data_IF_114060077253
#
_entry.id   IF_114060077253
#
_cell.length_a   1.000
_cell.length_b   1.000
_cell.length_c   1.000
_cell.angle_alpha   90.00
_cell.angle_beta   90.00
_cell.angle_gamma   90.00
#
_symmetry.space_group_name_H-M   'P 1'
#
loop_
_entity.id
_entity.type
_entity.pdbx_description
1 polymer ?
#
# COMPACT_ATOMS: atom_id res chain seq x y z
N UNK A 1 5.30 -4.06 56.89
CA UNK A 1 5.90 -4.97 55.46
C UNK A 1 4.86 -5.45 54.78
N UNK A 2 4.64 -4.73 53.43
CA UNK A 2 3.77 -5.84 52.31
C UNK A 2 4.59 -6.73 52.02
N UNK A 3 3.34 -7.66 51.79
CA UNK A 3 3.49 -8.89 50.70
C UNK A 3 3.83 -8.82 49.36
N UNK A 4 4.70 -9.24 48.78
CA UNK A 4 4.57 -9.30 47.11
C UNK A 4 3.68 -9.03 46.62
N UNK A 5 3.36 -8.71 45.68
CA UNK A 5 2.00 -9.37 44.68
C UNK A 5 2.18 -10.39 43.56
N UNK A 6 1.46 -11.46 43.97
CA UNK A 6 1.85 -12.93 43.27
C UNK A 6 1.24 -12.88 41.86
N UNK A 7 -0.04 -12.45 41.72
CA UNK A 7 -1.14 -12.28 40.76
C UNK A 7 -1.75 -11.07 40.21
N UNK A 8 -2.10 -11.00 38.80
CA UNK A 8 -3.37 -9.21 39.21
C UNK A 8 -4.18 -10.05 37.54
N UNK A 9 -5.30 -9.44 38.39
CA UNK A 9 -6.45 -9.52 37.58
C UNK A 9 -6.78 -8.60 36.08
N UNK A 10 -7.05 -9.21 35.23
CA UNK A 10 -7.25 -8.42 33.76
C UNK A 10 -9.04 -8.97 33.54
N UNK A 11 -9.96 -7.63 33.46
CA UNK A 11 -11.06 -8.21 32.51
C UNK A 11 -11.08 -8.03 31.36
N UNK A 12 -10.99 -8.90 30.40
CA UNK A 12 -11.01 -8.89 28.96
C UNK A 12 -12.60 -8.92 28.88
N UNK A 13 -13.25 -7.87 28.32
CA UNK A 13 -14.70 -7.94 27.91
C UNK A 13 -14.67 -8.14 26.67
N UNK A 14 -13.63 -8.25 25.79
CA UNK A 14 -13.91 -9.04 23.82
C UNK A 14 -13.06 -10.00 23.44
N UNK A 15 -12.37 -10.52 24.39
CA UNK A 15 -11.59 -11.95 23.92
C UNK A 15 -9.89 -11.14 23.63
N UNK A 16 -9.74 -9.90 23.91
CA UNK A 16 -8.67 -9.48 23.72
C UNK A 16 -7.39 -10.35 23.51
N UNK A 17 -7.78 -11.44 24.52
CA UNK A 17 -6.49 -11.82 24.60
C UNK A 17 -6.15 -13.29 23.56
N UNK A 18 -7.43 -13.34 23.04
CA UNK A 18 -7.56 -14.27 22.04
C UNK A 18 -7.64 -13.62 20.60
N UNK A 19 -7.50 -12.04 20.80
CA UNK A 19 -7.63 -11.56 19.32
C UNK A 19 -5.93 -11.42 18.98
N UNK A 20 -5.16 -11.05 20.26
CA UNK A 20 -3.70 -10.69 20.20
C UNK A 20 -3.03 -11.93 20.23
N UNK A 21 -3.46 -13.25 20.14
CA UNK A 21 -3.40 -14.51 19.64
C UNK A 21 -3.23 -14.85 18.81
N UNK A 22 -4.33 -14.43 17.87
CA UNK A 22 -4.20 -14.74 16.49
C UNK A 22 -3.04 -13.86 15.62
N UNK A 23 -2.92 -14.61 15.06
CA UNK A 23 -1.64 -13.63 13.72
C UNK A 23 -2.93 -13.82 12.70
N UNK A 24 -3.67 -12.93 12.21
CA UNK A 24 -4.18 -13.21 10.83
C UNK A 24 -3.42 -11.71 10.17
N UNK A 25 -3.43 -12.10 9.08
CA UNK A 25 -2.44 -11.78 7.67
C UNK A 25 -3.25 -10.34 7.74
N UNK A 26 -2.29 -9.38 7.63
CA UNK A 26 -3.29 -7.82 7.73
C UNK A 26 -3.86 -7.65 6.23
N UNK A 27 -4.92 -7.78 6.29
CA UNK A 27 -6.22 -7.20 5.47
C UNK A 27 -5.69 -5.57 4.71
N UNK A 28 -4.41 -5.02 4.30
CA UNK A 28 -4.23 -4.33 4.21
C UNK A 28 -5.79 -2.95 3.34
N UNK A 29 -6.59 -3.71 3.80
CA UNK A 29 -8.27 -3.25 3.26
C UNK A 29 -7.92 -2.24 1.46
N UNK A 30 -9.19 -2.59 0.96
CA UNK A 30 -9.17 -1.85 -0.43
C UNK A 30 -9.12 0.02 -0.45
N UNK A 31 -7.84 0.66 -0.77
CA UNK A 31 -7.68 1.68 -0.37
C UNK A 31 -8.85 2.18 -2.05
N UNK A 32 -9.74 2.77 -1.15
CA UNK A 32 -10.94 3.46 -2.11
C UNK A 32 -10.10 4.48 -3.37
N UNK A 33 -10.31 4.38 -4.61
CA UNK A 33 -9.51 5.51 -5.48
C UNK A 33 -9.73 7.04 -4.92
N UNK A 34 -9.24 8.04 -4.67
CA UNK A 34 -9.82 9.23 -4.75
C UNK A 34 -10.14 9.59 -6.38
N UNK A 35 -10.76 11.08 -6.28
CA UNK A 35 -11.29 11.80 -7.43
C UNK A 35 -10.78 11.89 -8.46
N UNK A 36 -9.38 12.53 -8.07
CA UNK A 36 -8.83 12.94 -8.99
C UNK A 36 -8.06 11.65 -10.03
N UNK A 37 -7.95 10.72 -8.82
CA UNK A 37 -7.47 9.40 -9.93
C UNK A 37 -8.38 8.76 -10.51
N UNK A 38 -9.64 8.48 -10.22
CA UNK A 38 -10.89 8.52 -10.86
C UNK A 38 -10.71 9.46 -12.26
N UNK A 39 -10.49 10.52 -12.38
CA UNK A 39 -10.91 11.32 -13.45
C UNK A 39 -9.61 11.15 -14.37
N UNK A 40 -8.08 11.11 -13.79
CA UNK A 40 -7.17 10.84 -14.67
C UNK A 40 -7.44 9.57 -15.45
N UNK A 41 -7.82 8.23 -14.64
CA UNK A 41 -8.27 7.04 -15.03
C UNK A 41 -9.37 7.27 -16.30
N UNK A 42 -10.16 8.06 -15.93
CA UNK A 42 -11.23 8.45 -17.12
C UNK A 42 -10.97 8.91 -18.30
N UNK A 43 -9.81 10.09 -18.22
CA UNK A 43 -9.31 10.09 -19.23
C UNK A 43 -8.18 9.11 -20.23
N UNK A 44 -7.50 8.40 -19.39
CA UNK A 44 -6.83 7.25 -20.04
C UNK A 44 -7.37 6.42 -21.09
N UNK A 45 -8.55 5.69 -20.38
CA UNK A 45 -9.52 5.06 -20.99
C UNK A 45 -10.35 6.21 -22.12
N UNK A 46 -10.44 7.39 -22.36
CA UNK A 46 -10.99 7.88 -23.08
C UNK A 46 -9.86 8.26 -24.12
N UNK A 47 -8.71 8.31 -24.10
CA UNK A 47 -7.37 8.37 -24.88
C UNK A 47 -7.16 7.43 -25.69
N UNK A 48 -6.76 6.31 -24.84
CA UNK A 48 -6.94 4.62 -25.21
C UNK A 48 -7.67 4.34 -26.43
N UNK A 49 -9.29 4.28 -26.19
CA UNK A 49 -10.60 4.39 -26.59
C UNK A 49 -10.59 4.86 -28.39
N UNK A 50 -10.25 6.53 -28.02
CA UNK A 50 -9.89 7.58 -29.14
C UNK A 50 -9.08 7.02 -30.18
N UNK A 51 -7.91 6.68 -29.28
CA UNK A 51 -6.69 6.16 -30.40
C UNK A 51 -7.09 4.41 -31.11
N UNK A 52 -7.83 4.20 -30.38
CA UNK A 52 -8.46 2.22 -31.02
C UNK A 52 -9.07 3.00 -32.01
N UNK A 53 -10.23 3.68 -32.10
CA UNK A 53 -11.02 4.30 -33.38
C UNK A 53 -10.86 5.19 -34.10
N UNK A 54 -9.54 5.52 -34.31
CA UNK A 54 -8.78 6.75 -34.88
C UNK A 54 -9.18 8.12 -34.98
N UNK A 55 -9.73 8.31 -33.87
CA UNK A 55 -10.41 9.69 -33.32
C UNK A 55 -9.32 10.49 -33.13
N UNK A 56 -7.83 10.80 -33.96
CA UNK A 56 -7.06 11.39 -33.69
C UNK A 56 -7.02 13.19 -33.08
N UNK A 57 -8.18 13.63 -33.35
CA UNK A 57 -8.17 14.93 -32.98
C UNK A 57 -8.90 14.67 -31.39
N UNK A 58 -9.50 13.91 -31.13
CA UNK A 58 -9.95 13.67 -29.72
C UNK A 58 -8.83 13.35 -28.80
N UNK A 59 -7.91 11.84 -28.74
CA UNK A 59 -6.81 11.28 -29.05
C UNK A 59 -5.74 12.26 -28.70
N UNK A 60 -5.56 13.86 -29.10
CA UNK A 60 -4.49 14.53 -29.21
C UNK A 60 -5.02 15.45 -27.97
N UNK A 61 -6.08 15.83 -27.87
CA UNK A 61 -6.40 16.69 -27.17
C UNK A 61 -6.57 16.29 -25.81
N UNK A 62 -7.02 15.12 -25.21
CA UNK A 62 -7.08 14.31 -24.28
C UNK A 62 -5.60 13.90 -23.37
N UNK A 63 -4.56 13.77 -24.59
CA UNK A 63 -3.22 13.37 -24.20
C UNK A 63 -2.42 15.08 -23.79
N UNK A 64 -3.33 16.11 -24.05
CA UNK A 64 -3.32 17.48 -23.64
C UNK A 64 -3.47 17.47 -22.22
N UNK A 65 -4.60 17.48 -22.05
CA UNK A 65 -5.04 17.03 -20.45
C UNK A 65 -4.67 15.80 -19.39
N UNK A 66 -3.91 15.01 -20.25
CA UNK A 66 -3.54 14.17 -19.20
C UNK A 66 -1.92 14.41 -19.08
N UNK A 67 -1.41 15.01 -19.93
CA UNK A 67 -0.48 15.81 -19.88
C UNK A 67 -0.13 17.24 -18.60
N UNK A 68 -1.19 17.65 -18.56
CA UNK A 68 -1.56 19.34 -18.27
C UNK A 68 -1.44 18.50 -16.19
N UNK A 69 -2.67 17.49 -16.33
CA UNK A 69 -2.69 16.90 -14.81
C UNK A 69 -1.71 16.31 -14.05
N UNK A 70 -0.61 15.99 -14.98
CA UNK A 70 0.79 14.85 -14.94
C UNK A 70 1.37 16.25 -14.15
N UNK A 71 1.71 17.53 -14.90
CA UNK A 71 2.33 18.53 -14.84
C UNK A 71 1.48 19.43 -13.33
N UNK A 72 0.52 19.39 -13.23
CA UNK A 72 -0.29 19.83 -12.37
C UNK A 72 0.02 19.37 -11.07
N UNK A 73 0.96 17.84 -10.83
CA UNK A 73 1.36 17.24 -9.47
C UNK A 73 2.15 18.31 -8.88
N UNK A 74 2.11 18.48 -7.25
CA UNK A 74 3.09 19.31 -6.52
C UNK A 74 4.90 18.69 -6.09
N UNK A 75 5.46 18.85 -6.90
CA UNK A 75 6.94 18.11 -6.69
C UNK A 75 7.46 18.02 -5.26
N UNK A 76 7.19 18.83 -4.64
CA UNK A 76 7.21 18.33 -2.80
C UNK A 76 6.91 18.06 -2.34
N UNK A 77 6.21 16.72 -3.05
CA UNK A 77 4.90 15.85 -1.80
C UNK A 77 6.13 15.02 -2.26
N UNK A 78 6.51 14.32 -0.68
CA UNK A 78 7.27 12.90 -0.90
C UNK A 78 7.34 11.50 -2.02
N UNK A 79 5.62 11.32 -2.17
CA UNK A 79 5.39 10.15 -3.19
C UNK A 79 5.36 10.76 -4.57
N UNK A 80 5.50 12.06 -5.04
CA UNK A 80 6.02 12.56 -6.21
C UNK A 80 7.56 12.58 -6.48
N UNK A 81 8.34 13.20 -5.42
CA UNK A 81 9.73 12.88 -5.53
C UNK A 81 9.93 11.82 -5.74
N UNK A 82 9.46 10.57 -5.10
CA UNK A 82 10.32 9.48 -5.23
C UNK A 82 10.19 8.95 -6.66
N UNK A 83 8.75 9.20 -7.37
CA UNK A 83 8.45 8.94 -8.66
C UNK A 83 8.81 10.00 -9.88
N UNK A 84 9.75 10.98 -9.48
CA UNK A 84 10.19 12.02 -10.10
C UNK A 84 10.68 11.81 -11.50
N UNK A 85 11.55 10.45 -11.81
CA UNK A 85 11.79 10.38 -13.23
C UNK A 85 10.68 9.80 -14.33
N UNK A 86 9.92 8.68 -13.23
CA UNK A 86 8.62 8.91 -13.83
C UNK A 86 7.81 9.87 -14.05
N UNK A 87 7.61 11.05 -13.33
CA UNK A 87 6.88 12.41 -13.66
C UNK A 87 7.25 12.68 -14.90
N UNK A 88 8.62 12.48 -14.83
CA UNK A 88 9.32 13.75 -16.31
C UNK A 88 9.29 13.17 -17.41
N UNK A 89 9.32 11.54 -17.67
CA UNK A 89 9.05 10.79 -18.49
C UNK A 89 7.73 10.85 -19.08
N UNK A 90 6.83 10.66 -18.21
CA UNK A 90 5.67 10.60 -18.89
C UNK A 90 4.98 12.19 -18.96
N UNK A 91 5.39 13.03 -18.38
CA UNK A 91 5.53 14.71 -19.07
C UNK A 91 5.73 14.44 -20.52
N UNK A 92 6.58 13.58 -20.93
CA UNK A 92 6.69 14.25 -22.66
C UNK A 92 5.86 13.92 -23.44
N UNK A 93 5.09 15.04 -24.36
CA UNK A 93 3.88 14.96 -24.85
C UNK A 93 4.54 13.91 -26.21
N UNK A 94 5.55 13.89 -26.54
CA UNK A 94 6.15 12.41 -27.70
C UNK A 94 5.91 11.19 -26.63
N UNK A 95 6.03 11.03 -26.25
CA UNK A 95 5.68 9.09 -25.36
C UNK A 95 4.64 9.65 -24.98
N UNK A 96 3.41 10.65 -24.92
CA UNK A 96 1.85 10.01 -24.25
C UNK A 96 1.25 10.09 -25.99
N UNK A 97 2.08 11.11 -26.85
CA UNK A 97 1.24 10.53 -28.47
C UNK A 97 1.48 9.47 -28.61
N UNK A 98 2.09 9.00 -28.33
CA UNK A 98 2.76 7.35 -28.84
C UNK A 98 2.42 6.32 -28.33
N UNK A 99 1.44 6.51 -27.23
CA UNK A 99 0.67 5.56 -26.03
C UNK A 99 1.22 4.55 -26.06
N UNK A 100 2.53 4.24 -26.17
CA UNK A 100 3.39 2.67 -26.15
C UNK A 100 2.17 1.67 -25.17
N UNK A 101 2.27 -0.14 -24.95
CA UNK A 101 1.66 -0.34 -24.22
C UNK A 101 2.32 -0.28 -22.51
N UNK A 102 3.74 -0.32 -22.83
CA UNK A 102 4.59 0.33 -21.20
C UNK A 102 4.19 1.31 -20.68
N UNK A 103 4.42 2.40 -21.67
CA UNK A 103 3.67 3.79 -21.25
C UNK A 103 2.34 3.78 -20.52
N UNK A 104 1.29 3.23 -21.23
CA UNK A 104 -0.04 3.08 -20.86
C UNK A 104 -0.29 2.33 -19.08
N UNK A 105 0.57 1.23 -19.58
CA UNK A 105 0.12 0.40 -18.26
C UNK A 105 0.99 1.35 -16.81
N UNK A 106 2.00 1.99 -17.10
CA UNK A 106 2.72 2.86 -16.34
C UNK A 106 2.14 4.54 -15.78
N UNK A 107 1.03 4.86 -16.71
CA UNK A 107 -0.02 5.70 -16.59
C UNK A 107 -1.15 5.00 -15.74
N UNK A 108 -1.36 3.61 -15.78
CA UNK A 108 -2.32 3.30 -14.98
C UNK A 108 -1.95 3.13 -13.43
N UNK A 109 -1.28 2.28 -12.94
CA UNK A 109 -0.54 1.81 -12.14
C UNK A 109 0.27 2.69 -11.47
N UNK A 110 1.39 3.55 -11.72
CA UNK A 110 2.28 4.49 -11.26
C UNK A 110 1.46 5.37 -11.31
N UNK A 111 1.56 6.08 -12.12
CA UNK A 111 1.21 7.49 -12.14
C UNK A 111 -0.33 8.21 -11.87
N UNK A 112 -1.33 7.18 -12.25
CA UNK A 112 -2.90 7.02 -11.35
C UNK A 112 -3.14 7.58 -10.03
N UNK A 113 -2.63 6.87 -9.17
CA UNK A 113 -2.47 6.72 -7.69
C UNK A 113 -1.48 8.04 -7.17
N UNK A 114 -0.95 8.71 -7.72
CA UNK A 114 0.08 9.99 -7.61
C UNK A 114 -0.78 11.13 -7.87
N UNK A 115 -2.12 11.29 -8.05
CA UNK A 115 -3.13 11.91 -8.45
C UNK A 115 -3.96 12.54 -7.14
N UNK A 116 -4.08 11.51 -6.14
CA UNK A 116 -3.79 11.99 -4.57
C UNK A 116 -3.99 12.99 -4.24
N UNK A 117 -2.65 13.10 -4.83
CA UNK A 117 -1.41 14.48 -4.29
C UNK A 117 -1.69 15.68 -4.77
N UNK A 118 -2.84 15.97 -5.92
CA UNK A 118 -3.04 17.20 -6.97
C UNK A 118 -3.73 17.57 -5.77
N UNK A 119 -4.11 19.03 -6.00
CA UNK A 119 -4.21 20.24 -5.12
C UNK A 119 -5.85 20.40 -5.24
N UNK A 120 -6.76 19.45 -5.02
CA UNK A 120 -8.60 20.16 -5.63
C UNK A 120 -9.43 19.97 -4.47
N UNK A 121 -8.38 21.16 -3.02
CA UNK A 121 -9.59 21.43 -2.30
C UNK A 121 -10.66 22.31 -2.73
N UNK A 122 -11.72 22.04 -2.45
CA UNK A 122 -12.90 22.69 -2.97
C UNK A 122 -13.38 22.53 -4.22
N UNK A 123 -13.22 21.44 -5.12
CA UNK A 123 -13.34 20.80 -6.36
C UNK A 123 -14.08 19.96 -6.82
N UNK A 124 -14.51 19.28 -5.35
CA UNK A 124 -15.14 17.91 -5.45
C UNK A 124 -16.21 17.89 -6.32
N UNK A 125 -16.93 18.85 -6.34
CA UNK A 125 -18.29 18.84 -7.68
C UNK A 125 -18.00 19.35 -8.93
N UNK A 126 -16.70 19.52 -8.98
CA UNK A 126 -16.09 19.74 -10.65
C UNK A 126 -15.91 18.74 -10.99
N UNK A 127 -14.44 18.11 -10.13
CA UNK A 127 -14.29 16.53 -10.25
C UNK A 127 -15.23 15.48 -10.54
N UNK A 128 -16.65 15.95 -9.93
CA UNK A 128 -17.65 14.71 -10.02
C UNK A 128 -18.20 15.03 -11.87
N UNK A 129 -18.49 16.61 -12.34
CA UNK A 129 -19.01 16.82 -13.34
C UNK A 129 -17.84 16.70 -14.32
N UNK A 130 -16.68 16.58 -13.96
CA UNK A 130 -15.48 15.73 -15.13
C UNK A 130 -16.03 14.54 -15.50
N UNK A 131 -16.26 13.89 -14.15
CA UNK A 131 -16.15 12.65 -14.70
C UNK A 131 -17.57 11.84 -15.32
N UNK A 132 -18.62 12.45 -15.47
CA UNK A 132 -19.83 12.32 -16.05
C UNK A 132 -19.46 12.71 -17.60
N UNK A 133 -18.97 13.59 -17.58
CA UNK A 133 -18.78 14.55 -19.39
C UNK A 133 -17.72 13.36 -19.93
N UNK A 134 -17.02 12.99 -19.06
CA UNK A 134 -15.48 11.99 -19.18
C UNK A 134 -16.52 10.67 -19.89
N UNK A 135 -17.40 10.42 -19.01
CA UNK A 135 -18.22 9.40 -19.36
C UNK A 135 -18.95 9.18 -20.57
N UNK A 136 -20.00 10.37 -20.95
CA UNK A 136 -20.41 10.57 -21.74
C UNK A 136 -19.62 10.77 -23.19
N UNK A 137 -18.38 11.34 -23.39
CA UNK A 137 -17.75 11.48 -24.30
C UNK A 137 -17.39 9.91 -24.99
N UNK A 138 -16.82 9.21 -23.94
CA UNK A 138 -16.78 7.71 -24.07
C UNK A 138 -17.85 6.74 -24.42
N UNK A 139 -18.93 7.11 -23.93
CA UNK A 139 -19.73 6.28 -24.32
C UNK A 139 -20.32 6.77 -26.13
N UNK A 140 -20.37 8.25 -26.18
CA UNK A 140 -20.60 8.55 -27.50
C UNK A 140 -19.34 7.68 -28.58
N UNK A 141 -18.49 7.36 -28.15
CA UNK A 141 -17.37 6.66 -28.68
C UNK A 141 -17.36 4.86 -29.03
N UNK A 142 -18.22 4.73 -27.50
CA UNK A 142 -18.63 3.21 -27.55
C UNK A 142 -19.31 2.83 -28.18
N UNK A 143 -20.69 3.51 -26.97
CA UNK A 143 -22.08 3.02 -27.14
C UNK A 143 -23.00 3.89 -27.92
N UNK A 144 -23.43 4.32 -29.06
CA UNK A 144 -23.90 5.79 -29.11
C UNK A 144 -25.33 5.64 -28.82
N UNK A 145 -25.50 4.57 -28.78
CA UNK A 145 -27.17 4.19 -28.27
C UNK A 145 -27.12 4.23 -26.62
N UNK A 146 -26.68 4.75 -25.64
CA UNK A 146 -26.92 4.79 -24.37
C UNK A 146 -26.63 6.03 -23.98
N UNK A 147 -26.27 7.42 -24.63
CA UNK A 147 -25.41 8.61 -25.02
C UNK A 147 -26.27 9.60 -24.22
N UNK A 148 -27.55 8.83 -24.36
CA UNK A 148 -29.05 9.91 -23.84
C UNK A 148 -29.38 9.88 -22.29
N UNK A 149 -28.94 8.32 -22.05
CA UNK A 149 -29.30 8.15 -20.47
C UNK A 149 -27.44 8.65 -19.57
N UNK A 150 -26.50 8.98 -20.33
CA UNK A 150 -25.64 9.65 -19.82
C UNK A 150 -25.35 10.91 -19.62
N UNK A 151 -26.76 11.30 -20.40
CA UNK A 151 -26.18 12.94 -20.65
C UNK A 151 -27.23 13.26 -19.72
N UNK A 152 -28.20 12.55 -19.12
CA UNK A 152 -29.62 12.99 -17.95
C UNK A 152 -29.04 13.30 -16.37
N UNK A 153 -27.75 12.42 -16.28
CA UNK A 153 -27.39 12.94 -14.88
C UNK A 153 -26.39 14.11 -15.52
N UNK A 154 -26.48 14.42 -16.28
CA UNK A 154 -25.61 15.98 -16.44
C UNK A 154 -26.62 17.21 -16.68
N UNK A 155 -27.68 16.85 -17.54
CA UNK A 155 -28.58 17.63 -17.69
C UNK A 155 -29.89 18.00 -16.09
N UNK A 156 -29.84 17.29 -15.09
CA UNK A 156 -30.19 17.78 -13.88
C UNK A 156 -29.66 17.92 -13.16
N UNK A 157 -28.04 18.10 -13.28
CA UNK A 157 -27.43 19.37 -12.37
C UNK A 157 -27.13 20.68 -12.89
N UNK A 158 -27.34 20.49 -14.14
CA UNK A 158 -27.64 21.90 -15.01
C UNK A 158 -29.13 22.55 -14.55
N UNK A 159 -29.93 21.58 -14.57
CA UNK A 159 -31.43 22.36 -14.24
C UNK A 159 -31.03 22.82 -12.53
N UNK A 160 -30.46 22.48 -12.13
CA UNK A 160 -30.60 23.24 -10.39
C UNK A 160 -29.60 23.99 -10.21
N UNK A 161 -28.88 24.23 -11.38
CA UNK A 161 -28.29 25.43 -10.92
C UNK A 161 -28.95 27.13 -10.98
N UNK A 162 -28.63 27.56 -9.39
CA UNK A 162 -29.01 28.63 -9.29
C UNK A 162 -28.76 30.48 -9.98
N UNK A 163 -29.77 30.20 -10.78
CA UNK A 163 -29.79 31.83 -11.81
C UNK A 163 -29.49 33.05 -10.81
N UNK A 164 -30.07 32.88 -10.32
CA UNK A 164 -29.79 34.05 -9.00
C UNK A 164 -28.56 34.70 -9.36
N UNK A 165 -27.32 33.93 -8.84
CA UNK A 165 -25.34 34.48 -9.26
C UNK A 165 -25.72 34.96 -10.31
N UNK A 166 -24.17 35.96 -9.88
CA UNK A 166 -23.78 36.89 -11.36
C UNK A 166 -22.91 35.71 -12.01
N UNK A 167 -22.64 34.82 -11.35
CA UNK A 167 -21.38 33.65 -11.74
C UNK A 167 -21.96 32.78 -12.90
N UNK A 168 -23.49 32.18 -12.25
CA UNK A 168 -23.95 31.47 -13.19
C UNK A 168 -24.74 31.87 -14.24
N UNK A 169 -24.98 33.50 -14.44
CA UNK A 169 -25.68 34.48 -15.05
C UNK A 169 -24.29 34.26 -16.71
N UNK A 170 -23.74 34.40 -15.82
CA UNK A 170 -22.09 34.77 -17.07
C UNK A 170 -22.13 33.47 -17.78
N UNK A 171 -22.86 32.75 -17.96
CA UNK A 171 -22.68 31.25 -18.70
C UNK A 171 -24.18 30.48 -18.94
N UNK A 172 -24.99 31.41 -18.83
CA UNK A 172 -26.48 31.19 -19.18
C UNK A 172 -26.30 30.89 -20.45
N UNK A 173 -25.53 31.05 -21.66
CA UNK A 173 -25.70 30.63 -22.98
C UNK A 173 -25.77 28.82 -22.79
N UNK A 174 -24.12 29.13 -22.36
CA UNK A 174 -24.04 27.48 -22.09
C UNK A 174 -25.21 26.75 -22.12
N UNK A 175 -25.62 27.03 -20.23
CA UNK A 175 -27.11 26.56 -19.68
C UNK A 175 -27.97 26.26 -20.56
N UNK A 176 -28.50 27.11 -21.30
CA UNK A 176 -29.47 27.23 -22.07
C UNK A 176 -29.31 25.63 -23.42
N UNK A 177 -28.22 26.24 -23.99
CA UNK A 177 -27.63 24.94 -24.74
C UNK A 177 -28.01 23.69 -24.14
N UNK A 178 -27.43 23.22 -23.35
CA UNK A 178 -27.34 22.12 -22.77
C UNK A 178 -28.90 21.26 -22.17
N UNK A 179 -29.47 22.36 -21.73
CA UNK A 179 -31.12 22.45 -21.62
C UNK A 179 -32.03 21.94 -22.91
N UNK A 180 -31.82 22.06 -24.16
CA UNK A 180 -32.24 21.77 -25.21
C UNK A 180 -32.54 20.38 -25.47
N UNK A 181 -33.34 19.55 -25.78
CA UNK A 181 -33.46 18.05 -25.94
C UNK A 181 -32.47 17.50 -27.01
N UNK A 182 -31.68 16.42 -26.22
CA UNK A 182 -31.20 15.74 -27.38
C UNK A 182 -29.76 16.76 -27.50
N UNK A 183 -29.21 17.97 -27.29
CA UNK A 183 -28.00 18.69 -27.63
C UNK A 183 -27.10 18.47 -26.83
N UNK A 184 -26.57 17.73 -25.89
CA UNK A 184 -25.64 16.84 -25.45
C UNK A 184 -25.12 16.09 -26.27
N UNK A 185 -26.31 14.84 -26.80
CA UNK A 185 -26.34 13.82 -27.71
C UNK A 185 -25.91 13.73 -28.98
N UNK A 186 -26.23 14.91 -30.05
CA UNK A 186 -25.90 15.59 -31.30
C UNK A 186 -24.50 16.20 -31.50
N UNK A 187 -24.39 16.97 -30.00
CA UNK A 187 -22.92 17.61 -30.04
C UNK A 187 -21.88 16.75 -30.24
N UNK A 188 -20.83 17.30 -30.87
CA UNK A 188 -19.27 16.52 -31.18
C UNK A 188 -18.99 16.91 -30.11
N UNK A 189 -17.09 16.31 -29.60
CA UNK A 189 -16.78 16.02 -28.61
C UNK A 189 -16.47 17.23 -27.78
N UNK A 190 -15.46 18.30 -29.09
CA UNK A 190 -15.24 19.68 -28.75
C UNK A 190 -16.45 20.53 -27.97
N UNK A 191 -17.62 20.35 -28.72
CA UNK A 191 -18.42 21.05 -28.11
C UNK A 191 -18.78 20.52 -26.15
N UNK A 192 -18.95 19.14 -26.62
CA UNK A 192 -19.29 18.53 -25.24
C UNK A 192 -17.98 19.09 -24.37
N UNK A 193 -17.04 19.00 -24.74
CA UNK A 193 -15.55 19.26 -23.90
C UNK A 193 -15.69 20.91 -23.61
N UNK A 194 -16.23 21.96 -24.27
CA UNK A 194 -16.35 23.17 -23.73
C UNK A 194 -17.44 23.43 -23.33
N UNK A 195 -18.56 22.66 -23.44
CA UNK A 195 -19.53 22.70 -22.36
C UNK A 195 -19.14 22.58 -20.49
N UNK A 196 -17.88 21.20 -20.48
CA UNK A 196 -18.01 20.82 -19.56
C UNK A 196 -16.64 21.87 -18.87
N UNK A 197 -15.55 22.46 -19.34
CA UNK A 197 -15.28 23.92 -19.01
C UNK A 197 -15.91 24.95 -18.92
N UNK A 198 -17.17 25.37 -19.15
CA UNK A 198 -17.64 26.52 -18.94
C UNK A 198 -18.41 25.86 -17.29
N UNK A 199 -18.73 25.26 -17.31
CA UNK A 199 -19.57 24.60 -16.31
C UNK A 199 -18.76 24.59 -14.98
N UNK A 200 -17.81 23.88 -15.13
CA UNK A 200 -16.82 22.94 -14.13
C UNK A 200 -16.75 24.47 -12.62
N UNK A 201 -16.45 25.79 -13.34
CA UNK A 201 -16.37 26.80 -12.35
C UNK A 201 -17.26 26.99 -11.48
N UNK A 202 -18.61 26.67 -12.28
CA UNK A 202 -20.26 27.29 -11.32
C UNK A 202 -21.18 25.72 -11.29
N UNK A 203 -20.66 24.65 -11.00
CA UNK A 203 -21.52 23.68 -11.03
C UNK A 203 -21.51 23.21 -9.32
N UNK A 204 -21.01 24.48 -8.87
CA UNK A 204 -21.00 23.82 -6.88
C UNK A 204 -22.08 24.92 -6.45
N UNK A 205 -22.67 25.72 -7.34
CA UNK A 205 -23.53 26.61 -6.65
C UNK A 205 -25.14 26.53 -7.27
N UNK A 206 -24.94 25.24 -7.22
CA UNK A 206 -26.09 24.47 -7.60
C UNK A 206 -27.13 24.02 -6.28
N UNK A 207 -28.18 24.16 -6.62
CA UNK A 207 -28.90 23.67 -5.53
C UNK A 207 -28.85 22.46 -5.30
N UNK A 208 -28.23 21.71 -4.19
CA UNK A 208 -28.14 20.62 -3.81
C UNK A 208 -29.24 19.77 -2.99
N UNK A 209 -30.72 20.68 -3.00
CA UNK A 209 -31.76 19.96 -1.93
C UNK A 209 -31.25 19.97 -0.82
N UNK A 210 -32.02 19.54 0.19
CA UNK A 210 -32.31 19.22 1.77
C UNK A 210 -31.21 17.98 1.92
N UNK A 211 -30.21 18.16 1.88
CA UNK A 211 -29.27 17.54 2.69
C UNK A 211 -30.10 15.73 3.58
N UNK A 212 -30.24 14.76 3.20
CA UNK A 212 -30.71 13.83 4.25
C UNK A 212 -30.26 14.29 5.61
N UNK A 213 -30.94 13.88 6.66
CA UNK A 213 -30.36 14.19 8.38
C UNK A 213 -29.49 13.09 8.01
N UNK A 214 -28.69 13.54 8.81
CA UNK A 214 -27.42 12.36 8.98
C UNK A 214 -27.69 11.36 9.58
N UNK A 215 -27.27 10.30 9.45
CA UNK A 215 -27.81 8.93 10.10
C UNK A 215 -27.43 8.74 11.39
N UNK A 216 -28.62 8.45 12.69
CA UNK A 216 -28.39 8.65 13.98
C UNK A 216 -27.39 7.98 14.03
N UNK A 217 -25.99 7.86 14.52
CA UNK A 217 -25.33 7.50 15.32
C UNK A 217 -25.94 6.27 15.80
N UNK A 218 -25.66 4.97 15.79
CA UNK A 218 -26.33 3.92 16.53
C UNK A 218 -25.64 3.93 18.04
N UNK A 219 -26.59 4.22 18.91
CA UNK A 219 -26.32 4.33 20.30
C UNK A 219 -26.31 2.29 20.56
N UNK A 220 -25.44 1.46 20.90
CA UNK A 220 -25.13 0.43 21.47
C UNK A 220 -25.11 0.58 23.11
N UNK A 221 -26.38 0.41 23.83
CA UNK A 221 -26.07 -0.01 25.43
C UNK A 221 -25.74 -1.75 25.12
N UNK A 222 -24.72 -1.57 25.38
CA UNK A 222 -24.27 -3.17 25.79
C UNK A 222 -24.30 -3.56 27.35
N UNK A 223 -25.35 -4.11 28.23
CA UNK A 223 -25.53 -4.28 29.36
C UNK A 223 -24.81 -5.66 29.46
N UNK A 224 -23.74 -5.79 30.36
CA UNK A 224 -23.51 -7.10 30.82
C UNK A 224 -24.30 -7.57 32.02
N UNK A 225 -24.26 -8.85 31.44
CA UNK A 225 -24.75 -10.43 31.91
C UNK A 225 -23.90 -11.14 32.96
N UNK A 226 -23.86 -10.86 33.97
CA UNK A 226 -23.20 -11.42 35.50
C UNK A 226 -23.30 -12.86 35.36
N UNK A 227 -24.08 -13.47 34.37
CA UNK A 227 -24.22 -15.02 34.56
C UNK A 227 -23.39 -15.65 33.47
N UNK A 228 -22.72 -14.38 32.80
CA UNK A 228 -21.93 -15.02 31.36
C UNK A 228 -20.61 -14.96 31.47
N UNK A 229 -20.27 -14.46 32.64
CA UNK A 229 -18.53 -14.23 33.27
C UNK A 229 -17.91 -15.47 33.06
N UNK A 230 -16.56 -15.61 32.44
CA UNK A 230 -15.81 -16.36 32.40
C UNK A 230 -14.70 -16.50 33.20
N UNK A 231 -14.08 -17.28 33.89
CA UNK A 231 -12.82 -16.74 34.26
C UNK A 231 -11.41 -17.81 33.95
N UNK A 232 -10.64 -17.77 33.01
CA UNK A 232 -9.49 -18.33 32.91
C UNK A 232 -8.14 -17.98 33.46
N UNK A 233 -7.28 -18.90 33.80
CA UNK A 233 -6.11 -18.43 34.39
C UNK A 233 -5.17 -19.02 33.25
N UNK A 234 -4.31 -17.61 32.59
CA UNK A 234 -3.77 -17.21 31.42
C UNK A 234 -1.90 -16.99 31.61
N UNK A 235 -1.45 -18.41 31.44
CA UNK A 235 0.10 -18.52 31.02
C UNK A 235 0.51 -17.06 30.44
N UNK A 236 1.36 -16.42 30.94
CA UNK A 236 2.15 -15.22 30.88
C UNK A 236 3.74 -15.62 30.07
N UNK A 237 3.21 -15.58 28.06
CA UNK A 237 4.45 -16.32 27.46
C UNK A 237 5.17 -14.76 27.41
N UNK A 238 5.72 -14.23 28.64
CA UNK A 238 6.36 -13.03 28.75
C UNK A 238 7.99 -13.62 28.35
N UNK A 239 8.46 -13.67 27.23
CA UNK A 239 9.98 -13.61 26.98
C UNK A 239 10.60 -12.49 27.54
N UNK A 240 10.75 -12.72 28.82
CA UNK A 240 11.29 -10.82 29.47
C UNK A 240 12.91 -11.42 29.34
N UNK A 241 13.51 -12.15 28.11
CA UNK A 241 14.88 -12.06 28.54
C UNK A 241 15.33 -11.67 27.44
N UNK A 242 15.90 -9.75 27.34
CA UNK A 242 16.13 -9.46 26.21
C UNK A 242 17.15 -10.06 24.95
N UNK A 243 16.78 -10.65 23.82
CA UNK A 243 17.54 -11.52 23.08
C UNK A 243 19.01 -10.99 22.92
N UNK A 244 19.12 -9.73 22.63
CA UNK A 244 20.17 -9.09 22.75
C UNK A 244 21.36 -9.33 24.06
N UNK A 245 21.04 -9.02 25.23
CA UNK A 245 21.53 -9.05 26.46
C UNK A 245 21.86 -10.64 26.69
N UNK A 246 20.92 -11.77 26.43
CA UNK A 246 21.08 -12.87 26.72
C UNK A 246 22.40 -13.62 25.85
N UNK A 247 22.05 -13.09 24.23
CA UNK A 247 23.34 -13.40 23.18
C UNK A 247 24.48 -12.60 23.78
N UNK A 248 24.62 -11.38 23.94
CA UNK A 248 25.71 -11.17 24.99
C UNK A 248 26.64 -12.04 25.83
N UNK A 249 25.39 -12.49 26.99
CA UNK A 249 26.11 -13.17 27.92
C UNK A 249 26.25 -14.96 27.77
N UNK A 250 25.79 -14.88 26.29
CA UNK A 250 26.30 -16.74 26.05
C UNK A 250 27.35 -16.41 25.05
N UNK A 251 27.59 -15.15 24.61
CA UNK A 251 29.11 -15.15 23.64
C UNK A 251 29.93 -14.77 24.73
N UNK A 252 29.98 -13.68 25.74
CA UNK A 252 30.89 -13.50 27.09
C UNK A 252 31.40 -15.18 27.41
N UNK A 253 30.51 -15.98 27.82
CA UNK A 253 30.83 -17.53 28.21
C UNK A 253 31.79 -18.57 27.05
N UNK A 254 31.33 -18.27 26.35
CA UNK A 254 31.69 -19.61 24.69
C UNK A 254 33.14 -18.90 24.61
N UNK A 255 33.14 -17.21 24.42
CA UNK A 255 34.61 -16.68 23.93
C UNK A 255 36.11 -17.42 24.73
N UNK A 256 35.95 -17.26 26.07
CA UNK A 256 37.42 -17.64 26.32
C UNK A 256 37.57 -19.20 26.41
N UNK A 257 36.08 -19.97 25.73
CA UNK A 257 36.53 -21.72 25.79
C UNK A 257 36.83 -22.08 23.97
N UNK A 258 36.55 -20.68 22.98
CA UNK A 258 37.13 -21.33 21.83
C UNK A 258 38.48 -22.13 21.43
N UNK A 259 39.44 -21.90 22.36
CA UNK A 259 40.66 -22.60 22.23
C UNK A 259 40.85 -23.55 23.12
N UNK A 260 39.74 -24.14 23.95
CA UNK A 260 40.43 -25.25 24.47
C UNK A 260 39.17 -26.04 24.14
N UNK A 261 38.25 -25.76 24.05
CA UNK A 261 36.82 -26.54 23.82
C UNK A 261 36.83 -27.30 22.33
N UNK A 262 36.80 -28.50 21.90
CA UNK A 262 36.85 -29.34 20.76
C UNK A 262 35.90 -29.02 19.82
N UNK A 263 34.47 -29.00 20.81
CA UNK A 263 32.96 -29.15 20.37
C UNK A 263 33.27 -27.77 19.70
N UNK A 264 33.19 -26.66 20.44
CA UNK A 264 33.25 -25.83 19.79
C UNK A 264 33.93 -25.13 18.15
N UNK A 265 35.23 -25.61 18.28
CA UNK A 265 36.37 -25.41 17.16
C UNK A 265 35.51 -26.33 16.02
N UNK A 266 34.69 -27.94 16.65
CA UNK A 266 34.06 -28.35 15.28
C UNK A 266 32.58 -27.33 14.93
N UNK A 267 31.90 -26.56 15.31
CA UNK A 267 30.70 -26.04 15.60
C UNK A 267 31.41 -24.63 14.85
N UNK A 268 32.48 -23.84 15.02
CA UNK A 268 33.06 -22.95 13.95
C UNK A 268 33.44 -23.49 12.84
N UNK A 269 34.43 -24.70 12.36
CA UNK A 269 34.42 -24.73 11.41
C UNK A 269 32.97 -25.89 11.00
N UNK A 270 32.11 -25.48 10.30
CA UNK A 270 30.84 -26.14 9.99
C UNK A 270 31.12 -27.62 9.85
N UNK A 271 31.83 -28.44 10.95
CA UNK A 271 31.47 -29.79 11.29
C UNK A 271 30.42 -30.33 11.81
N UNK A 272 29.71 -31.30 11.37
CA UNK A 272 28.23 -32.06 12.22
C UNK A 272 28.92 -32.53 13.83
N UNK A 273 28.42 -31.96 14.71
CA UNK A 273 28.26 -32.48 16.25
C UNK A 273 27.12 -33.06 16.31
N UNK A 274 27.67 -33.81 17.51
CA UNK A 274 26.67 -34.98 17.96
C UNK A 274 26.04 -34.34 19.54
N UNK A 275 24.65 -34.71 19.61
CA UNK A 275 23.67 -34.78 20.58
C UNK A 275 24.77 -34.32 21.98
N UNK A 276 25.37 -35.75 21.81
CA UNK A 276 26.34 -35.95 22.98
C UNK A 276 27.27 -34.82 23.52
N UNK A 277 27.67 -34.30 22.11
CA UNK A 277 28.86 -33.43 22.19
C UNK A 277 28.03 -31.81 22.44
N UNK A 278 27.00 -31.32 22.36
CA UNK A 278 25.47 -30.08 22.49
C UNK A 278 25.88 -30.26 23.89
N UNK A 279 25.33 -31.63 24.42
CA UNK A 279 24.57 -31.90 25.92
C UNK A 279 26.04 -31.88 26.90
N UNK A 280 27.17 -31.95 26.53
CA UNK A 280 28.13 -31.37 26.90
C UNK A 280 28.77 -30.31 27.57
N UNK A 281 28.82 -29.66 26.28
CA UNK A 281 28.76 -28.40 26.07
C UNK A 281 28.07 -27.68 26.83
N UNK A 282 26.83 -27.76 26.93
CA UNK A 282 25.73 -27.25 27.66
C UNK A 282 25.53 -27.11 28.95
N UNK A 283 26.56 -28.60 29.80
CA UNK A 283 26.85 -28.80 30.90
C UNK A 283 28.24 -27.95 31.65
N UNK A 284 28.52 -27.84 30.58
CA UNK A 284 30.00 -26.88 30.69
C UNK A 284 29.53 -25.55 31.13
N UNK A 285 29.20 -24.96 29.83
CA UNK A 285 28.63 -23.32 29.89
C UNK A 285 27.72 -23.27 31.22
N UNK A 286 26.63 -24.17 31.70
CA UNK A 286 26.26 -24.02 32.67
C UNK A 286 26.53 -24.00 34.07
N UNK A 287 27.83 -24.56 33.98
CA UNK A 287 29.04 -25.02 35.06
C UNK A 287 29.38 -23.84 35.38
N UNK A 288 29.71 -23.03 34.47
CA UNK A 288 30.37 -21.61 33.98
C UNK A 288 29.64 -20.35 34.40
N UNK A 289 28.47 -20.23 33.86
CA UNK A 289 27.25 -19.17 34.27
C UNK A 289 26.23 -20.11 33.91
N UNK A 290 25.41 -19.90 35.50
CA UNK A 290 24.68 -20.81 36.02
C UNK A 290 23.28 -19.83 35.43
N UNK A 291 22.84 -18.70 34.79
CA UNK A 291 22.27 -17.74 34.39
C UNK A 291 21.85 -18.26 32.36
N UNK A 292 23.12 -18.92 32.25
CA UNK A 292 22.83 -19.16 30.70
C UNK A 292 22.77 -20.54 30.54
N UNK A 293 21.34 -21.05 29.70
CA UNK A 293 21.42 -22.26 29.44
C UNK A 293 20.94 -22.28 27.87
N UNK A 294 21.85 -23.06 26.69
CA UNK A 294 21.54 -23.03 25.71
C UNK A 294 20.67 -23.67 25.01
N UNK A 295 19.97 -24.10 25.74
CA UNK A 295 18.25 -24.67 25.40
C UNK A 295 17.37 -23.53 25.32
N UNK A 296 17.71 -22.63 26.24
CA UNK A 296 16.89 -21.35 25.92
C UNK A 296 17.03 -20.60 24.58
N UNK A 297 18.67 -20.59 23.89
CA UNK A 297 18.67 -19.87 22.67
C UNK A 297 17.71 -20.33 21.67
N UNK A 298 17.46 -22.20 21.93
CA UNK A 298 15.69 -22.56 20.99
C UNK A 298 14.35 -21.88 20.93
N UNK A 299 14.18 -21.26 22.21
CA UNK A 299 13.00 -20.39 22.27
C UNK A 299 12.80 -19.13 21.42
N UNK A 300 14.24 -18.07 21.18
CA UNK A 300 14.18 -17.33 20.74
C UNK A 300 14.12 -17.47 19.07
N UNK A 301 14.36 -18.60 18.64
CA UNK A 301 14.35 -18.96 17.22
C UNK A 301 12.96 -20.55 16.76
N UNK A 302 11.50 -20.30 17.59
CA UNK A 302 10.80 -21.51 17.19
C UNK A 302 10.71 -22.02 16.00
N UNK A 303 10.69 -20.68 14.70
CA UNK A 303 10.61 -20.91 13.37
C UNK A 303 12.09 -21.46 12.65
N UNK A 304 12.76 -21.95 13.11
CA UNK A 304 13.89 -21.97 12.55
C UNK A 304 14.09 -23.65 12.41
N UNK A 305 14.59 -24.50 11.48
CA UNK A 305 14.86 -25.80 11.04
C UNK A 305 16.35 -26.39 11.90
N UNK A 306 16.95 -24.90 11.93
CA UNK A 306 18.04 -24.57 12.59
C UNK A 306 18.44 -25.45 13.65
N UNK A 307 18.89 -26.28 13.88
CA UNK A 307 19.86 -27.32 14.94
C UNK A 307 20.54 -26.21 16.31
N UNK A 308 20.61 -26.79 17.16
CA UNK A 308 21.53 -25.17 18.18
C UNK A 308 22.73 -25.32 17.88
N UNK A 309 23.53 -26.63 17.04
CA UNK A 309 24.46 -25.82 16.71
C UNK A 309 25.02 -25.14 15.37
N UNK A 310 23.62 -24.68 14.61
CA UNK A 310 23.74 -23.46 14.05
C UNK A 310 23.55 -22.25 14.72
N UNK A 311 22.57 -22.00 15.60
CA UNK A 311 21.89 -20.75 16.40
C UNK A 311 23.78 -20.59 17.37
N UNK A 312 24.25 -21.65 17.72
CA UNK A 312 25.93 -21.07 18.05
C UNK A 312 26.77 -20.71 17.07
N UNK A 313 26.71 -21.08 16.32
CA UNK A 313 27.46 -20.63 15.58
C UNK A 313 27.26 -19.11 14.88
N UNK A 314 25.60 -18.62 15.13
CA UNK A 314 25.59 -17.63 14.15
C UNK A 314 26.05 -16.35 15.49
N UNK A 315 26.27 -17.38 17.21
CA UNK A 315 27.06 -16.18 18.24
C UNK A 315 28.13 -16.14 18.16
N UNK A 316 28.57 -17.40 18.01
CA UNK A 316 30.55 -17.45 17.78
C UNK A 316 31.07 -16.96 16.96
N UNK A 317 30.46 -17.23 15.20
CA UNK A 317 31.25 -16.85 14.37
C UNK A 317 31.26 -17.85 13.91
N UNK A 318 32.42 -17.45 12.67
CA UNK A 318 32.44 -18.90 11.77
C UNK A 318 34.18 -18.60 11.65
N UNK A 319 34.77 -19.82 11.42
CA UNK A 319 36.25 -19.73 11.06
C UNK A 319 36.66 -19.02 10.02
N UNK A 320 37.64 -18.05 9.99
CA UNK A 320 37.65 -16.98 8.36
C UNK A 320 38.66 -18.11 7.54
N UNK A 321 39.03 -18.98 7.87
CA UNK A 321 40.54 -20.16 6.96
C UNK A 321 38.92 -21.14 6.88
N UNK A 322 38.54 -21.19 7.56
CA UNK A 322 37.42 -22.68 6.83
C UNK A 322 36.52 -21.51 5.63
N UNK A 323 36.10 -20.66 5.86
CA UNK A 323 35.15 -20.06 4.93
C UNK A 323 36.16 -19.56 3.87
N UNK A 324 37.31 -19.58 3.57
CA UNK A 324 38.19 -19.40 2.84
C UNK A 324 38.43 -20.57 1.69
N UNK A 325 38.65 -21.42 2.40
CA UNK A 325 38.69 -23.33 1.94
C UNK A 325 37.47 -23.58 1.21
N UNK A 326 36.34 -23.31 1.95
CA UNK A 326 35.19 -24.06 1.45
C UNK A 326 34.50 -22.89 0.63
N UNK A 327 34.79 -21.58 0.64
CA UNK A 327 34.64 -20.67 -0.53
C UNK A 327 35.41 -20.99 -2.01
N UNK A 328 36.31 -21.19 -2.03
CA UNK A 328 37.14 -21.68 -2.57
C UNK A 328 36.86 -22.91 -3.60
N UNK A 329 36.50 -23.96 -2.65
CA UNK A 329 36.34 -25.15 -3.13
C UNK A 329 34.89 -25.36 -3.55
N UNK A 330 33.94 -24.38 -3.49
CA UNK A 330 32.92 -23.93 -4.56
C UNK A 330 33.00 -23.20 -5.21
N UNK A 331 33.69 -22.00 -5.37
CA UNK A 331 34.18 -21.20 -6.57
C UNK A 331 34.96 -22.81 -7.17
N UNK A 332 35.99 -22.96 -7.23
CA UNK A 332 36.57 -24.70 -7.70
C UNK A 332 35.02 -25.18 -8.55
N UNK A 333 34.26 -25.90 -7.34
CA UNK A 333 33.15 -26.45 -8.20
C UNK A 333 31.96 -26.17 -9.03
N UNK A 334 31.88 -24.52 -8.53
CA UNK A 334 31.03 -23.81 -9.38
C UNK A 334 31.30 -22.96 -10.55
N UNK A 335 32.63 -22.78 -10.86
CA UNK A 335 33.08 -22.28 -11.67
C UNK A 335 33.63 -22.64 -12.67
N UNK A 336 33.33 -23.94 -13.03
CA UNK A 336 33.65 -24.33 -14.13
C UNK A 336 32.59 -23.93 -15.38
N UNK A 337 31.49 -22.84 -15.08
CA UNK A 337 30.44 -22.67 -15.71
C UNK A 337 30.17 -21.03 -15.93
N UNK A 338 30.84 -20.49 -15.00
CA UNK A 338 30.71 -18.70 -15.10
C UNK A 338 31.93 -18.11 -15.44
N UNK A 339 31.61 -17.13 -16.89
CA UNK A 339 32.31 -16.36 -17.44
C UNK A 339 31.70 -15.08 -16.60
N UNK A 340 32.90 -13.73 -16.84
CA UNK A 340 32.37 -12.57 -16.17
C UNK A 340 31.13 -11.85 -16.56
N UNK A 341 30.10 -12.46 -17.16
CA UNK A 341 28.83 -11.75 -18.08
C UNK A 341 27.94 -12.41 -18.05
N UNK A 342 27.52 -13.27 -17.35
CA UNK A 342 25.86 -13.77 -16.69
C UNK A 342 25.50 -13.43 -15.52
#
# INVERSE_FOLDING_TARGET
AGLDKKHFLIFDHWGNFEYFKMNPEEDEGSQSKSLPQKVFEAKLILAVEALKKAEMAIFADVVQQIKADIDALNDKTIAVREKWQLKAQLSEEKRLMQMAPDTKTRLFEEMAPLMQWKKTTGESEALRLDLQFLQLQLTKLQQPSKVEIEAQPILDKVTSLSMHLNEVRSKASTIKQIQQPSYLSDADYFVVESCRQNLRSIIHLRDKGIAPAPMATPIIDVREDRGLYQSQEIKTNITTVDYEIYRQEVEKTLSPLFESNEVLQKIRSGQTVTEADLATLSALVHTQNPNVDLQTLKEFFPESSAGLDQILRTIVGMDAQQIEKEFTTFVQQVHTHLNARQ
#
